data_IF_401171409516
#
_entry.id   IF_401171409516
#
_cell.length_a   1.000
_cell.length_b   1.000
_cell.length_c   1.000
_cell.angle_alpha   90.00
_cell.angle_beta   90.00
_cell.angle_gamma   90.00
#
_symmetry.space_group_name_H-M   'P 1'
#
loop_
_entity.id
_entity.type
_entity.pdbx_description
1 polymer ?
#
# COMPACT_ATOMS: atom_id res chain seq x y z
N UNK A 1 12.72 6.99 49.83
CA UNK A 1 12.38 5.90 49.02
C UNK A 1 11.88 6.54 47.63
N UNK A 2 12.74 7.28 46.73
CA UNK A 2 11.70 7.15 45.40
C UNK A 2 11.94 5.91 45.02
N UNK A 3 10.79 5.81 44.57
CA UNK A 3 10.09 4.50 43.54
C UNK A 3 10.60 4.79 41.89
N UNK A 4 11.64 4.10 42.03
CA UNK A 4 11.71 4.25 40.08
C UNK A 4 10.66 3.64 39.27
N UNK A 5 10.27 4.65 38.85
CA UNK A 5 9.46 4.40 37.89
C UNK A 5 9.77 3.54 36.75
N UNK A 6 9.17 2.47 36.51
CA UNK A 6 9.64 1.22 35.94
C UNK A 6 9.55 1.79 34.44
N UNK A 7 10.68 2.11 34.07
CA UNK A 7 9.80 2.32 32.45
C UNK A 7 8.85 1.49 31.40
N UNK A 8 7.82 1.26 31.40
CA UNK A 8 7.20 0.87 30.48
C UNK A 8 7.40 1.15 29.22
N UNK A 9 8.33 -0.34 28.81
CA UNK A 9 8.98 -0.93 27.87
C UNK A 9 7.62 -0.03 26.56
N UNK A 10 8.54 0.35 25.65
CA UNK A 10 7.25 0.84 24.96
C UNK A 10 6.95 -0.57 23.89
N UNK A 11 5.93 -1.33 23.92
CA UNK A 11 5.62 -1.58 23.19
C UNK A 11 5.83 -1.88 22.09
N UNK A 12 6.39 -2.49 21.28
CA UNK A 12 6.57 -2.11 19.68
C UNK A 12 5.79 -1.66 19.30
N UNK A 13 5.51 -0.50 18.06
CA UNK A 13 4.04 -0.02 17.76
C UNK A 13 3.94 -1.45 17.02
N UNK A 14 2.18 -2.12 16.79
CA UNK A 14 1.79 -2.60 16.23
C UNK A 14 1.80 -1.93 14.82
N UNK A 15 2.94 -2.75 14.07
CA UNK A 15 3.01 -2.25 12.78
C UNK A 15 2.07 -3.16 11.84
N UNK A 16 0.87 -3.75 12.27
CA UNK A 16 -0.03 -4.43 12.04
C UNK A 16 -0.86 -3.29 10.70
N UNK A 17 -0.80 -3.60 10.02
CA UNK A 17 -2.27 -2.97 9.25
C UNK A 17 -3.24 -3.99 8.65
N UNK A 18 -4.65 -4.30 9.00
CA UNK A 18 -5.49 -5.14 8.96
C UNK A 18 -5.92 -5.19 7.78
N UNK A 19 -6.17 -6.75 6.86
CA UNK A 19 -6.24 -6.65 5.47
C UNK A 19 -7.60 -7.16 5.45
N UNK A 20 -8.18 -6.77 4.22
CA UNK A 20 -8.08 -6.25 3.49
C UNK A 20 -8.24 -4.78 4.53
N UNK A 21 -7.53 -3.56 3.18
CA UNK A 21 -6.65 -2.31 3.69
C UNK A 21 -7.21 -1.48 3.03
N UNK A 22 -7.86 -0.37 2.85
CA UNK A 22 -8.31 0.78 1.84
C UNK A 22 -7.32 2.12 2.16
N UNK A 23 -5.95 2.52 1.27
CA UNK A 23 -5.80 3.86 1.68
C UNK A 23 -6.06 4.83 0.71
N UNK A 24 -6.33 6.22 0.73
CA UNK A 24 -5.81 7.31 -0.01
C UNK A 24 -4.67 7.82 -0.44
N UNK A 25 -4.09 7.86 -1.62
CA UNK A 25 -2.70 8.25 -2.38
C UNK A 25 -3.37 9.38 -2.86
N UNK A 26 -2.25 10.56 -2.45
CA UNK A 26 -2.46 11.53 -3.71
C UNK A 26 -1.58 11.33 -4.90
N UNK A 27 -2.49 11.66 -6.31
CA UNK A 27 -2.49 11.66 -7.79
C UNK A 27 -0.89 11.89 -7.65
N UNK A 28 -0.44 11.92 -8.45
CA UNK A 28 1.12 12.41 -9.26
C UNK A 28 0.76 13.12 -10.67
N UNK A 29 -0.44 12.46 -11.10
CA UNK A 29 -0.93 12.61 -12.45
C UNK A 29 -1.52 13.54 -12.58
N UNK A 30 -2.25 14.41 -13.76
CA UNK A 30 -3.88 14.76 -13.73
C UNK A 30 -4.64 13.91 -13.77
N UNK A 31 -5.92 14.25 -13.53
CA UNK A 31 -7.04 13.74 -13.40
C UNK A 31 -7.07 12.98 -14.96
N UNK A 32 -7.10 13.94 -16.15
CA UNK A 32 -7.18 13.29 -17.41
C UNK A 32 -5.99 12.05 -17.75
N UNK A 33 -5.10 11.94 -17.14
CA UNK A 33 -4.04 11.14 -17.35
C UNK A 33 -4.46 9.95 -16.33
N UNK A 34 -4.92 10.03 -15.25
CA UNK A 34 -5.32 8.77 -14.27
C UNK A 34 -6.54 8.31 -15.12
N UNK A 35 -7.29 8.54 -15.66
CA UNK A 35 -8.71 8.20 -16.80
C UNK A 35 -7.95 7.76 -17.84
N UNK A 36 -7.30 7.98 -18.36
CA UNK A 36 -7.00 7.44 -19.50
C UNK A 36 -5.94 6.69 -19.63
N UNK A 37 -5.21 6.56 -18.67
CA UNK A 37 -4.31 5.29 -18.42
C UNK A 37 -4.46 3.79 -17.20
N UNK A 38 -5.29 4.57 -16.43
CA UNK A 38 -5.72 3.39 -15.32
C UNK A 38 -7.36 3.44 -15.02
N UNK A 39 -7.33 2.09 -14.39
CA UNK A 39 -9.14 1.70 -14.23
C UNK A 39 -8.91 1.22 -13.10
N UNK A 40 -10.12 1.10 -12.42
CA UNK A 40 -10.17 0.49 -11.09
C UNK A 40 -10.04 -1.03 -11.52
N UNK A 41 -9.40 -1.57 -10.60
CA UNK A 41 -9.16 -3.03 -10.30
C UNK A 41 -7.83 -3.28 -11.03
N UNK A 42 -7.25 -2.46 -11.41
CA UNK A 42 -5.79 -2.27 -11.72
C UNK A 42 -4.99 -2.49 -10.98
N UNK A 43 -4.08 -3.70 -11.03
CA UNK A 43 -2.79 -3.92 -10.46
C UNK A 43 -1.89 -2.94 -10.00
N UNK A 44 -1.22 -2.38 -9.20
CA UNK A 44 -0.15 -1.54 -8.82
C UNK A 44 0.31 -2.27 -8.01
N UNK A 45 1.77 -1.64 -7.55
CA UNK A 45 2.91 -2.11 -6.51
C UNK A 45 3.52 -0.84 -5.77
N UNK A 46 3.98 -1.58 -4.79
CA UNK A 46 4.64 -0.52 -3.86
C UNK A 46 6.18 -0.66 -4.49
N UNK A 47 7.32 0.03 -4.94
CA UNK A 47 8.37 0.07 -5.39
C UNK A 47 9.04 1.14 -4.27
N UNK A 48 10.02 0.72 -3.80
CA UNK A 48 10.81 1.90 -2.54
C UNK A 48 11.77 2.61 -3.69
N UNK A 49 11.72 4.15 -3.09
CA UNK A 49 12.89 4.42 -4.15
C UNK A 49 13.72 5.57 -2.92
N UNK A 50 15.26 5.25 -3.68
CA UNK A 50 16.14 5.61 -2.71
C UNK A 50 17.00 4.68 -1.69
N UNK A 51 18.14 5.08 -1.15
CA UNK A 51 18.67 4.64 -0.05
C UNK A 51 19.03 5.01 1.36
N UNK A 52 18.31 6.50 1.16
CA UNK A 52 18.61 7.94 2.07
C UNK A 52 17.70 8.18 2.40
N UNK A 53 16.76 8.19 1.50
CA UNK A 53 15.14 8.93 2.41
C UNK A 53 14.39 7.90 1.82
N UNK A 54 13.50 7.46 2.67
CA UNK A 54 12.75 6.17 2.18
C UNK A 54 11.43 6.29 1.89
N UNK A 55 11.06 6.94 0.58
CA UNK A 55 10.12 6.98 0.17
C UNK A 55 9.29 5.62 -1.04
N UNK A 56 8.16 5.42 -0.72
CA UNK A 56 7.81 4.34 -1.38
C UNK A 56 6.67 4.99 -2.55
N UNK A 57 6.76 4.64 -3.90
CA UNK A 57 6.52 4.65 -4.80
C UNK A 57 5.41 3.80 -5.17
N UNK A 58 3.79 4.57 -5.38
CA UNK A 58 2.92 3.25 -6.33
C UNK A 58 3.23 3.00 -7.96
N UNK A 59 3.51 2.19 -8.19
CA UNK A 59 3.65 2.16 -9.59
C UNK A 59 3.05 1.19 -10.43
N UNK A 60 2.59 1.93 -11.07
CA UNK A 60 1.47 0.81 -12.28
C UNK A 60 2.24 0.81 -13.79
N UNK A 61 1.74 -0.74 -13.74
CA UNK A 61 2.48 -1.38 -14.74
C UNK A 61 1.97 -1.04 -16.53
N UNK A 62 2.16 -0.33 -17.35
CA UNK A 62 1.13 -0.39 -18.58
C UNK A 62 2.31 -0.31 -19.59
N UNK A 63 1.86 -0.89 -20.65
CA UNK A 63 2.23 -1.51 -22.08
C UNK A 63 3.78 -1.84 -21.84
N UNK A 64 4.17 -2.72 -20.37
CA UNK A 64 5.77 -2.80 -20.16
C UNK A 64 6.02 -1.89 -19.54
N UNK A 65 5.92 -0.31 -19.61
CA UNK A 65 6.13 0.59 -18.85
C UNK A 65 5.80 0.86 -17.30
N UNK A 66 6.31 0.83 -16.47
CA UNK A 66 6.75 1.58 -15.49
C UNK A 66 6.30 2.96 -14.97
N UNK A 67 5.00 2.94 -14.55
CA UNK A 67 4.68 4.70 -14.23
C UNK A 67 4.70 4.76 -12.97
N UNK A 68 5.10 5.69 -12.37
CA UNK A 68 4.74 6.35 -10.87
C UNK A 68 3.48 7.47 -10.94
N UNK A 69 2.86 6.84 -10.08
CA UNK A 69 1.35 7.27 -10.22
C UNK A 69 1.02 7.92 -8.71
N UNK A 70 1.76 7.72 -7.68
CA UNK A 70 1.94 8.25 -6.18
C UNK A 70 2.68 7.84 -5.30
N UNK A 71 2.78 8.28 -4.62
CA UNK A 71 3.73 8.05 -2.96
C UNK A 71 3.05 7.99 -1.77
N UNK A 72 3.25 6.46 -1.13
CA UNK A 72 2.66 6.14 -0.02
C UNK A 72 2.95 7.36 1.20
N UNK A 73 1.99 7.90 1.82
CA UNK A 73 2.11 8.74 2.82
C UNK A 73 2.37 8.89 3.91
N UNK A 74 3.29 9.74 4.04
CA UNK A 74 4.93 9.71 4.93
C UNK A 74 3.53 8.94 6.35
N UNK A 75 2.78 9.06 6.81
CA UNK A 75 2.31 8.16 8.23
C UNK A 75 2.15 6.67 8.21
N UNK A 76 1.72 6.17 6.13
CA UNK A 76 1.57 5.18 6.27
C UNK A 76 2.72 3.95 6.07
N UNK A 77 4.12 4.87 6.15
CA UNK A 77 5.76 3.91 5.18
C UNK A 77 5.88 3.02 6.04
N UNK A 78 5.79 3.14 7.28
CA UNK A 78 6.77 1.16 8.52
C UNK A 78 5.37 0.69 7.96
N UNK A 79 4.25 0.72 7.78
CA UNK A 79 3.21 0.11 7.68
C UNK A 79 3.33 -0.77 6.41
N UNK A 80 3.72 0.14 5.52
CA UNK A 80 3.54 -0.60 4.09
C UNK A 80 4.90 -1.10 3.83
N UNK A 81 5.76 -0.76 4.49
CA UNK A 81 7.70 -1.35 4.20
C UNK A 81 6.88 -2.56 5.58
N UNK A 82 6.53 -2.73 6.34
CA UNK A 82 6.14 -4.44 6.77
C UNK A 82 5.11 -5.32 5.97
N UNK A 83 4.58 -4.66 4.96
CA UNK A 83 3.61 -5.70 4.34
C UNK A 83 4.45 -6.03 3.02
N UNK A 84 5.79 -5.19 2.39
CA UNK A 84 6.19 -5.47 1.45
C UNK A 84 7.48 -6.58 1.93
N UNK A 85 7.52 -6.86 3.10
CA UNK A 85 8.02 -7.98 3.66
C UNK A 85 7.42 -9.56 3.55
N UNK A 86 6.38 -9.22 3.29
CA UNK A 86 6.11 -10.46 2.90
C UNK A 86 5.53 -10.57 1.29
N UNK A 87 5.92 -9.82 0.65
CA UNK A 87 6.02 -10.12 -0.96
C UNK A 87 5.18 -11.42 -1.44
N UNK A 88 5.05 -12.68 -1.28
CA UNK A 88 4.81 -13.23 -1.84
C UNK A 88 3.23 -13.56 -2.26
N UNK A 89 2.18 -12.84 -1.57
CA UNK A 89 0.78 -12.76 -0.85
C UNK A 89 0.06 -11.70 -0.81
N UNK A 90 0.16 -10.79 -1.02
CA UNK A 90 0.14 -9.10 -1.19
C UNK A 90 -0.45 -8.39 -2.31
N UNK A 91 -1.92 -8.63 -2.63
CA UNK A 91 -1.91 -7.57 -3.85
C UNK A 91 -2.78 -6.14 -3.57
N UNK A 92 -2.07 -5.20 -4.37
CA UNK A 92 -2.53 -3.89 -4.32
C UNK A 92 -2.98 -3.44 -5.95
N UNK A 93 -4.48 -2.98 -5.61
CA UNK A 93 -4.92 -2.78 -6.43
C UNK A 93 -5.79 -1.45 -6.45
N UNK A 94 -5.94 -0.71 -7.80
CA UNK A 94 -6.40 0.64 -7.60
C UNK A 94 -8.33 0.21 -7.05
N UNK A 95 -8.47 0.68 -6.02
CA UNK A 95 -10.06 0.96 -5.55
C UNK A 95 -10.84 1.85 -6.69
N UNK A 96 -10.36 3.24 -6.08
CA UNK A 96 -11.32 4.09 -7.19
C UNK A 96 -10.00 5.32 -7.79
N UNK A 97 -10.54 6.05 -8.67
CA UNK A 97 -9.82 6.88 -9.19
C UNK A 97 -9.98 7.97 -8.93
N UNK A 98 -11.22 8.36 -8.47
CA UNK A 98 -10.98 9.31 -7.53
C UNK A 98 -11.62 9.32 -5.83
N UNK A 99 -11.28 10.20 -5.14
CA UNK A 99 -12.15 10.21 -4.19
C UNK A 99 -12.70 11.83 -3.65
N UNK A 100 -13.66 11.22 -3.35
CA UNK A 100 -14.76 12.82 -3.19
C UNK A 100 -14.72 13.68 -2.14
N UNK A 101 -13.95 13.08 -1.07
CA UNK A 101 -13.60 14.55 -0.26
C UNK A 101 -12.25 15.05 -0.47
N UNK A 102 -11.27 14.62 -1.83
CA UNK A 102 -10.25 14.95 -2.19
C UNK A 102 -9.44 14.74 -3.45
N UNK A 103 -10.06 15.94 -4.31
CA UNK A 103 -9.93 15.58 -6.01
C UNK A 103 -8.50 15.04 -6.41
N UNK A 104 -7.55 15.34 -5.63
CA UNK A 104 -6.18 15.18 -5.88
C UNK A 104 -5.96 13.75 -5.53
N UNK A 105 -6.44 12.94 -4.92
CA UNK A 105 -6.42 11.84 -4.42
C UNK A 105 -7.30 10.30 -4.90
N UNK A 106 -6.69 9.24 -4.68
CA UNK A 106 -7.54 8.15 -5.07
C UNK A 106 -7.04 6.98 -4.08
N UNK A 107 -8.19 6.17 -4.09
CA UNK A 107 -7.67 4.70 -3.33
C UNK A 107 -7.37 3.96 -3.79
N UNK A 108 -6.21 3.15 -2.94
CA UNK A 108 -6.06 1.66 -3.57
C UNK A 108 -6.11 0.64 -2.64
N UNK A 109 -6.73 -0.60 -2.57
CA UNK A 109 -6.64 -1.59 -1.66
C UNK A 109 -5.56 -2.30 -1.72
N UNK A 110 -5.43 -2.87 -0.36
CA UNK A 110 -3.97 -3.86 -0.30
C UNK A 110 -5.21 -5.01 0.25
N UNK A 111 -4.97 -5.87 0.07
CA UNK A 111 -5.45 -7.22 0.10
C UNK A 111 -3.90 -8.61 0.22
N UNK A 112 -4.67 -9.50 0.73
CA UNK A 112 -3.67 -10.92 1.06
C UNK A 112 -4.50 -12.13 0.23
N UNK A 113 -4.04 -12.86 -1.47
CA UNK A 113 -4.64 -13.70 -1.40
C UNK A 113 -4.74 -15.43 -0.87
N UNK A 114 -6.07 -15.54 -0.66
CA UNK A 114 -6.54 -16.92 -0.35
C UNK A 114 -5.40 -17.76 -0.48
N UNK A 115 -5.01 -18.83 -0.01
CA UNK A 115 -4.32 -19.73 -0.43
C UNK A 115 -5.03 -20.97 -0.91
N UNK A 116 -4.50 -21.79 -1.86
CA UNK A 116 -5.33 -22.53 -2.98
C UNK A 116 -6.15 -23.97 -2.17
N UNK A 117 -5.73 -24.05 -0.75
CA UNK A 117 -6.41 -24.98 0.43
C UNK A 117 -7.65 -24.02 0.87
N UNK A 118 -7.42 -22.70 1.20
CA UNK A 118 -8.46 -22.13 1.60
C UNK A 118 -9.21 -21.85 0.59
N UNK A 119 -9.46 -21.60 -0.59
CA UNK A 119 -10.22 -21.90 -1.54
C UNK A 119 -10.84 -23.35 -1.84
N UNK A 120 -10.45 -24.61 -0.95
CA UNK A 120 -10.64 -25.52 -1.79
C UNK A 120 -10.12 -26.96 -2.69
N UNK A 121 -9.36 -25.88 -3.28
CA UNK A 121 -8.14 -26.36 -4.15
C UNK A 121 -7.06 -26.65 -3.55
N UNK A 122 -7.57 -28.48 -3.42
CA UNK A 122 -6.12 -29.24 -2.94
C UNK A 122 -5.60 -29.80 -4.35
N UNK A 123 -4.19 -29.28 -4.82
CA UNK A 123 -3.67 -29.60 -5.92
C UNK A 123 -2.68 -30.96 -5.07
N UNK A 124 -2.85 -32.62 -4.87
CA UNK A 124 -2.07 -33.00 -4.53
C UNK A 124 -1.09 -33.42 -4.99
#
# INVERSE_FOLDING_TARGET
MKEKKKRISKASPSYFLPLPYAMAARKLLSNEEMEEYLFEGLEVRFKPLGLINNTIAIVATINDLELVIAHVPNGMMTRVEGIMEMEEKIHVTIERLSCDQLASAFWICIDELPELWELGLNLG
#
